data_IF_047467004137
#
_entry.id   IF_047467004137
#
_cell.length_a   1.000
_cell.length_b   1.000
_cell.length_c   1.000
_cell.angle_alpha   90.00
_cell.angle_beta   90.00
_cell.angle_gamma   90.00
#
_symmetry.space_group_name_H-M   'P 1'
#
loop_
_entity.id
_entity.type
_entity.pdbx_description
1 polymer ?
#
# COMPACT_ATOMS: atom_id res chain seq x y z
N UNK A 1 -40.71 0.80 -58.38
CA UNK A 1 -40.64 1.94 -57.55
C UNK A 1 -42.12 1.11 -56.45
N UNK A 2 -41.29 1.04 -55.34
CA UNK A 2 -41.59 0.56 -53.64
C UNK A 2 -42.39 2.00 -53.33
N UNK A 3 -43.87 1.88 -53.40
CA UNK A 3 -44.51 2.60 -52.94
C UNK A 3 -44.22 2.93 -51.45
N UNK A 4 -44.42 3.87 -51.04
CA UNK A 4 -43.94 4.61 -49.53
C UNK A 4 -45.41 4.67 -48.71
N UNK A 5 -45.50 3.09 -47.91
CA UNK A 5 -46.71 3.15 -46.88
C UNK A 5 -46.87 4.49 -46.35
N UNK A 6 -48.03 5.20 -46.22
CA UNK A 6 -48.39 6.29 -46.11
C UNK A 6 -48.40 5.87 -44.43
N UNK A 7 -47.78 7.12 -43.57
CA UNK A 7 -48.02 6.34 -41.86
C UNK A 7 -48.87 7.55 -41.52
N UNK A 8 -49.70 7.07 -40.57
CA UNK A 8 -50.95 7.88 -40.32
C UNK A 8 -50.95 8.26 -38.98
N UNK A 9 -50.96 9.14 -37.88
CA UNK A 9 -50.65 9.54 -36.62
C UNK A 9 -51.53 9.11 -35.62
N UNK A 10 -52.14 8.63 -34.62
CA UNK A 10 -52.83 7.95 -33.62
C UNK A 10 -54.32 8.47 -33.71
N UNK A 11 -53.87 10.03 -33.84
CA UNK A 11 -55.19 10.83 -33.52
C UNK A 11 -55.71 11.09 -34.75
N UNK A 12 -55.21 11.34 -36.27
CA UNK A 12 -56.11 11.02 -37.05
C UNK A 12 -56.61 9.51 -37.51
N UNK A 13 -55.95 8.53 -36.76
CA UNK A 13 -56.55 7.14 -36.91
C UNK A 13 -58.11 6.98 -35.97
N UNK A 14 -58.25 7.90 -35.03
CA UNK A 14 -59.10 7.92 -34.26
C UNK A 14 -60.51 8.64 -34.70
N UNK A 15 -59.90 9.90 -35.26
CA UNK A 15 -60.60 10.73 -35.93
C UNK A 15 -61.53 9.96 -36.69
N UNK A 16 -60.77 9.57 -37.59
CA UNK A 16 -61.26 8.52 -38.80
C UNK A 16 -62.67 7.49 -37.94
N UNK A 17 -62.07 6.39 -36.97
CA UNK A 17 -62.69 5.27 -36.66
C UNK A 17 -63.71 5.83 -35.86
N UNK A 18 -63.75 7.28 -35.26
CA UNK A 18 -64.83 8.46 -34.93
C UNK A 18 -66.10 8.71 -35.77
N UNK A 19 -65.78 8.96 -37.03
CA UNK A 19 -66.89 9.15 -38.12
C UNK A 19 -67.90 8.34 -37.82
N UNK A 20 -67.33 6.74 -38.41
CA UNK A 20 -67.93 5.56 -38.24
C UNK A 20 -68.59 4.95 -37.09
N UNK A 21 -68.31 4.96 -36.17
CA UNK A 21 -68.61 4.50 -34.60
C UNK A 21 -69.83 5.94 -34.03
N UNK A 22 -69.10 6.89 -33.92
CA UNK A 22 -69.79 7.76 -33.33
C UNK A 22 -71.01 9.00 -33.85
N UNK A 23 -70.42 8.85 -35.39
CA UNK A 23 -71.03 9.69 -36.26
C UNK A 23 -71.80 9.38 -37.50
N UNK A 24 -71.63 7.73 -37.45
CA UNK A 24 -72.97 7.04 -38.19
C UNK A 24 -72.96 7.18 -39.44
N UNK A 25 -71.28 7.83 -39.91
CA UNK A 25 -70.86 7.17 -41.27
C UNK A 25 -70.72 6.03 -42.13
N UNK A 26 -71.23 5.69 -43.04
CA UNK A 26 -70.84 4.42 -43.78
C UNK A 26 -69.49 4.41 -44.05
N UNK A 27 -68.79 3.17 -44.23
CA UNK A 27 -67.55 3.23 -44.42
C UNK A 27 -66.91 3.54 -45.73
N UNK A 28 -68.03 3.68 -47.04
CA UNK A 28 -67.73 4.18 -48.47
C UNK A 28 -67.20 5.94 -47.72
N UNK A 29 -68.65 6.89 -47.10
CA UNK A 29 -68.78 7.67 -46.98
C UNK A 29 -67.15 8.09 -46.23
N UNK A 30 -66.63 7.97 -44.78
CA UNK A 30 -65.55 7.74 -44.33
C UNK A 30 -64.41 7.64 -45.48
N UNK A 31 -64.25 6.62 -45.96
CA UNK A 31 -63.00 6.73 -47.28
C UNK A 31 -62.92 7.49 -48.31
N UNK A 32 -64.28 7.99 -48.71
CA UNK A 32 -63.88 9.41 -49.77
C UNK A 32 -63.63 10.51 -48.77
N UNK A 33 -63.94 10.68 -47.63
CA UNK A 33 -63.57 11.94 -47.26
C UNK A 33 -62.29 12.43 -46.59
N UNK A 34 -62.04 10.66 -46.14
CA UNK A 34 -60.27 11.01 -45.24
C UNK A 34 -59.27 10.70 -46.52
N UNK A 35 -59.83 10.40 -47.33
CA UNK A 35 -58.96 9.67 -48.19
C UNK A 35 -57.67 8.56 -47.80
N UNK A 36 -59.17 7.69 -47.35
CA UNK A 36 -57.85 6.47 -46.48
C UNK A 36 -58.98 5.09 -46.95
N UNK A 37 -57.93 4.11 -47.47
CA UNK A 37 -58.58 2.76 -47.59
C UNK A 37 -59.52 2.28 -46.84
N UNK A 38 -61.13 1.88 -47.36
CA UNK A 38 -61.93 1.07 -46.80
C UNK A 38 -61.51 0.18 -46.03
N UNK A 39 -60.82 -0.83 -46.25
CA UNK A 39 -60.21 -2.16 -45.15
C UNK A 39 -58.67 -1.49 -43.84
N UNK A 40 -58.33 -0.54 -44.50
CA UNK A 40 -57.47 0.37 -43.41
C UNK A 40 -58.70 0.83 -42.16
N UNK A 41 -59.45 1.89 -42.51
CA UNK A 41 -60.42 2.44 -41.59
C UNK A 41 -61.49 0.97 -40.76
N UNK A 42 -61.73 -0.04 -41.26
CA UNK A 42 -62.26 -1.75 -40.99
C UNK A 42 -60.97 -1.60 -39.56
N UNK A 43 -59.86 -2.17 -40.26
CA UNK A 43 -59.12 -2.20 -38.68
C UNK A 43 -58.76 -0.96 -37.98
N UNK A 44 -59.41 0.24 -37.86
CA UNK A 44 -59.04 0.79 -37.05
C UNK A 44 -60.54 1.29 -36.49
N UNK A 45 -61.58 1.21 -36.65
CA UNK A 45 -62.64 0.67 -36.13
C UNK A 45 -62.99 -0.66 -35.27
N UNK A 46 -62.25 -1.36 -35.98
CA UNK A 46 -61.89 -2.23 -34.60
C UNK A 46 -61.28 -2.31 -33.77
N UNK A 47 -60.26 -1.55 -34.13
CA UNK A 47 -59.41 -1.42 -32.92
C UNK A 47 -59.80 -0.40 -32.06
N UNK A 48 -60.68 0.73 -32.10
CA UNK A 48 -61.29 1.28 -31.44
C UNK A 48 -62.46 0.65 -30.62
N UNK A 49 -63.32 0.07 -31.01
CA UNK A 49 -64.41 -0.87 -31.06
C UNK A 49 -63.96 -1.46 -29.18
N UNK A 50 -62.59 -2.05 -29.66
CA UNK A 50 -61.93 -3.13 -28.72
C UNK A 50 -60.85 -2.14 -27.69
N UNK A 51 -60.49 -1.19 -27.88
CA UNK A 51 -59.77 -0.20 -26.60
C UNK A 51 -60.61 0.23 -25.81
N UNK A 52 -62.12 0.47 -26.34
CA UNK A 52 -63.18 0.97 -25.75
C UNK A 52 -63.68 0.16 -24.71
N UNK A 53 -63.76 -1.17 -25.16
CA UNK A 53 -64.02 -2.54 -24.26
C UNK A 53 -62.78 -3.14 -23.01
N UNK A 54 -61.36 -2.10 -23.03
CA UNK A 54 -60.81 -2.32 -21.93
C UNK A 54 -59.58 -3.15 -22.71
N UNK A 55 -59.63 -3.71 -23.62
CA UNK A 55 -58.75 -4.59 -24.43
C UNK A 55 -57.82 -3.86 -25.09
N UNK A 56 -56.29 -3.80 -24.46
CA UNK A 56 -55.51 -3.55 -24.82
C UNK A 56 -54.54 -4.18 -26.88
N UNK A 57 -54.59 -3.13 -27.51
CA UNK A 57 -54.10 -3.41 -28.67
C UNK A 57 -52.89 -3.77 -28.47
N UNK A 58 -52.30 -4.63 -30.00
CA UNK A 58 -51.17 -4.87 -30.29
C UNK A 58 -50.41 -4.52 -30.73
N UNK A 59 -51.01 -3.42 -31.87
CA UNK A 59 -50.79 -2.21 -32.27
C UNK A 59 -50.47 -1.14 -31.88
N UNK A 60 -49.77 0.11 -32.06
CA UNK A 60 -50.43 1.30 -31.55
C UNK A 60 -51.42 1.91 -30.88
N UNK A 61 -51.60 2.34 -29.69
CA UNK A 61 -53.17 2.56 -29.22
C UNK A 61 -53.57 3.69 -30.00
N UNK A 62 -54.99 3.51 -30.21
CA UNK A 62 -55.60 5.01 -30.92
C UNK A 62 -56.08 5.61 -29.61
N UNK A 63 -56.84 4.87 -28.61
CA UNK A 63 -57.35 6.26 -27.68
C UNK A 63 -56.38 6.76 -26.85
N UNK A 64 -57.01 7.98 -25.92
CA UNK A 64 -55.94 8.71 -25.19
C UNK A 64 -55.37 8.20 -23.71
N UNK A 65 -56.59 7.30 -23.36
CA UNK A 65 -57.05 6.27 -22.62
C UNK A 65 -55.77 5.13 -22.59
N UNK A 66 -55.86 4.39 -23.29
CA UNK A 66 -54.98 3.36 -23.81
C UNK A 66 -53.60 3.65 -23.95
N UNK A 67 -53.18 4.65 -24.50
CA UNK A 67 -51.86 5.32 -24.88
C UNK A 67 -51.21 5.40 -23.65
N UNK A 68 -52.43 6.52 -22.53
CA UNK A 68 -51.87 6.99 -21.15
C UNK A 68 -52.01 5.37 -20.40
N UNK A 69 -52.39 4.02 -20.29
CA UNK A 69 -52.12 3.07 -19.83
C UNK A 69 -50.83 2.40 -20.30
N UNK A 70 -50.43 2.63 -21.18
CA UNK A 70 -48.90 1.98 -21.77
C UNK A 70 -47.89 2.53 -21.20
N UNK A 71 -48.25 3.84 -21.15
CA UNK A 71 -46.91 4.38 -20.74
C UNK A 71 -46.95 4.43 -19.31
N UNK A 72 -48.06 4.08 -18.59
CA UNK A 72 -48.06 4.01 -17.19
C UNK A 72 -47.02 2.77 -16.58
N UNK A 73 -47.65 1.54 -17.87
CA UNK A 73 -47.12 0.44 -17.59
C UNK A 73 -45.40 -0.04 -17.71
N UNK A 74 -45.42 1.02 -19.03
CA UNK A 74 -43.84 1.35 -18.87
C UNK A 74 -42.82 2.12 -17.88
N UNK A 75 -43.95 2.82 -17.63
CA UNK A 75 -43.36 3.61 -16.26
C UNK A 75 -42.97 2.54 -14.87
N UNK A 76 -44.17 1.37 -14.86
CA UNK A 76 -44.23 0.78 -13.38
C UNK A 76 -42.89 -0.23 -13.72
N UNK A 77 -42.86 -0.48 -15.52
CA UNK A 77 -41.31 -1.92 -15.12
C UNK A 77 -40.37 -1.03 -14.89
N UNK A 78 -40.31 0.24 -14.99
CA UNK A 78 -39.26 0.88 -15.38
C UNK A 78 -38.67 1.12 -13.34
N UNK A 79 -39.68 1.38 -12.87
CA UNK A 79 -39.23 1.50 -11.27
C UNK A 79 -39.31 -0.07 -10.59
N UNK A 80 -39.92 -0.79 -11.06
CA UNK A 80 -40.00 -2.76 -10.44
C UNK A 80 -38.38 -2.71 -10.40
N UNK A 81 -37.69 -2.46 -12.30
CA UNK A 81 -36.73 -2.99 -12.57
C UNK A 81 -35.60 -1.80 -11.43
N UNK A 82 -35.85 -0.75 -11.55
CA UNK A 82 -34.80 0.40 -10.89
C UNK A 82 -34.84 -0.14 -8.68
N UNK A 83 -36.01 -0.88 -8.39
CA UNK A 83 -36.30 -1.04 -7.21
C UNK A 83 -35.58 -2.71 -6.80
N UNK A 84 -35.49 -3.46 -7.93
CA UNK A 84 -35.40 -5.08 -7.87
C UNK A 84 -33.50 -4.24 -8.02
N UNK A 85 -33.04 -3.24 -8.18
CA UNK A 85 -31.44 -3.30 -8.16
C UNK A 85 -31.31 -2.51 -7.14
N UNK A 86 -31.77 -1.74 -6.71
CA UNK A 86 -31.77 -1.00 -5.59
C UNK A 86 -31.69 -2.08 -4.24
N UNK A 87 -32.50 -3.06 -4.05
CA UNK A 87 -32.47 -4.00 -3.24
C UNK A 87 -31.57 -4.89 -3.35
N UNK A 88 -31.12 -4.84 -4.68
CA UNK A 88 -29.35 -5.77 -4.57
C UNK A 88 -28.10 -4.73 -4.26
N UNK A 89 -28.69 -3.45 -4.31
CA UNK A 89 -27.34 -2.73 -4.08
C UNK A 89 -27.68 -1.85 -2.82
N UNK A 90 -28.57 -2.12 -1.92
CA UNK A 90 -29.13 -1.53 -0.61
C UNK A 90 -28.09 -0.48 0.00
N UNK A 91 -26.83 -1.34 0.19
CA UNK A 91 -25.85 -0.21 0.59
C UNK A 91 -25.10 0.47 -0.19
N UNK A 92 -25.39 1.08 -1.60
CA UNK A 92 -24.54 1.42 -2.93
C UNK A 92 -24.87 3.02 -2.57
N UNK A 93 -25.88 3.16 -1.91
CA UNK A 93 -26.49 4.92 -2.04
C UNK A 93 -25.47 5.76 -1.13
N UNK A 94 -24.83 5.26 0.13
CA UNK A 94 -23.42 6.00 1.09
C UNK A 94 -22.23 5.53 0.68
N UNK A 95 -21.97 5.17 -0.94
CA UNK A 95 -20.82 4.35 -0.95
C UNK A 95 -19.93 5.81 -2.07
N UNK A 96 -18.47 5.31 -1.92
CA UNK A 96 -17.85 6.14 -2.84
C UNK A 96 -18.12 5.64 -4.41
N UNK A 97 -17.98 7.18 -5.36
CA UNK A 97 -18.05 6.42 -6.89
C UNK A 97 -17.76 5.39 -7.26
N UNK A 98 -16.49 4.82 -7.45
CA UNK A 98 -15.45 3.71 -7.49
C UNK A 98 -16.23 2.41 -6.90
N UNK A 99 -16.66 2.23 -6.04
CA UNK A 99 -17.87 1.39 -5.45
C UNK A 99 -18.88 1.05 -6.27
N UNK A 100 -19.45 2.18 -6.20
CA UNK A 100 -20.76 2.25 -7.26
C UNK A 100 -20.59 1.72 -8.84
N UNK A 101 -19.32 2.20 -9.22
CA UNK A 101 -18.99 1.22 -10.31
C UNK A 101 -18.76 -0.46 -10.61
N UNK A 102 -17.89 -0.44 -9.34
CA UNK A 102 -17.77 -2.15 -9.05
C UNK A 102 -19.17 -2.75 -8.79
N UNK A 103 -20.36 -2.18 -8.43
CA UNK A 103 -21.62 -2.62 -8.19
C UNK A 103 -22.29 -3.09 -9.81
N UNK A 104 -22.27 -1.94 -10.55
CA UNK A 104 -22.40 -1.72 -11.79
C UNK A 104 -22.16 -3.30 -12.50
N UNK A 105 -21.09 -3.05 -12.91
CA UNK A 105 -19.78 -4.14 -13.08
C UNK A 105 -20.17 -5.41 -12.59
N UNK A 106 -20.67 -5.70 -11.83
CA UNK A 106 -20.97 -6.86 -10.75
C UNK A 106 -22.48 -7.06 -11.40
N UNK A 107 -23.46 -6.65 -11.74
CA UNK A 107 -24.72 -6.81 -11.97
C UNK A 107 -25.34 -6.52 -13.49
N UNK A 108 -24.13 -6.27 -14.32
CA UNK A 108 -24.61 -5.97 -15.62
C UNK A 108 -24.43 -7.64 -16.58
N UNK A 109 -24.73 -8.41 -15.82
CA UNK A 109 -24.43 -9.74 -16.55
C UNK A 109 -26.48 -10.02 -16.29
N UNK A 110 -26.76 -9.59 -15.26
CA UNK A 110 -28.31 -9.60 -15.12
C UNK A 110 -29.50 -8.69 -15.38
N UNK A 111 -29.04 -7.11 -15.82
CA UNK A 111 -29.22 -5.76 -16.05
C UNK A 111 -28.51 -4.95 -16.61
N UNK A 112 -29.38 -4.25 -17.37
CA UNK A 112 -28.98 -3.06 -18.82
C UNK A 112 -28.02 -2.36 -17.81
N UNK A 113 -26.52 -2.22 -18.36
CA UNK A 113 -25.66 -1.15 -17.72
C UNK A 113 -26.49 -0.02 -17.70
N UNK A 114 -27.87 0.83 -18.63
CA UNK A 114 -28.43 1.91 -18.96
C UNK A 114 -29.02 2.07 -17.47
N UNK A 115 -29.97 0.70 -17.57
CA UNK A 115 -30.71 0.71 -16.22
C UNK A 115 -30.00 0.76 -14.85
N UNK A 116 -28.91 0.33 -14.91
CA UNK A 116 -28.04 0.15 -13.70
C UNK A 116 -27.44 1.55 -13.48
N UNK A 117 -26.70 2.18 -14.13
CA UNK A 117 -25.75 3.37 -14.29
C UNK A 117 -26.85 4.35 -14.08
N UNK A 118 -28.58 4.70 -14.52
CA UNK A 118 -29.28 5.50 -14.50
C UNK A 118 -30.07 5.27 -12.83
N UNK A 119 -30.16 4.37 -12.45
CA UNK A 119 -30.63 3.75 -10.60
C UNK A 119 -29.21 4.26 -9.82
N UNK A 120 -27.88 4.05 -10.02
CA UNK A 120 -27.20 4.38 -9.21
C UNK A 120 -26.34 6.38 -9.55
N UNK A 121 -27.13 6.88 -10.41
CA UNK A 121 -27.26 7.93 -10.54
C UNK A 121 -25.44 8.14 -10.97
N UNK A 122 -25.35 7.16 -12.23
CA UNK A 122 -23.87 7.24 -12.86
C UNK A 122 -23.95 7.69 -14.04
N UNK A 123 -23.19 8.85 -14.75
CA UNK A 123 -22.99 8.86 -15.72
C UNK A 123 -22.08 7.97 -16.80
N UNK A 124 -22.79 6.89 -18.02
CA UNK A 124 -22.42 5.65 -18.52
C UNK A 124 -21.03 6.28 -19.47
N UNK A 125 -20.66 7.52 -19.55
CA UNK A 125 -19.74 7.18 -19.98
C UNK A 125 -18.55 7.27 -18.67
N UNK A 126 -18.46 7.72 -18.00
CA UNK A 126 -17.27 7.72 -16.46
C UNK A 126 -17.39 6.28 -15.86
N UNK A 127 -18.80 5.65 -16.48
CA UNK A 127 -18.68 3.61 -16.28
C UNK A 127 -17.74 3.37 -17.11
N UNK A 128 -18.03 3.64 -18.12
CA UNK A 128 -17.17 3.36 -19.88
C UNK A 128 -15.76 3.12 -19.47
N UNK A 129 -15.21 4.82 -19.36
CA UNK A 129 -13.72 5.03 -18.67
C UNK A 129 -13.35 4.36 -17.83
N UNK A 130 -14.28 3.78 -16.48
CA UNK A 130 -13.48 3.10 -15.47
C UNK A 130 -13.21 1.92 -15.84
N UNK A 131 -14.41 1.56 -16.68
CA UNK A 131 -14.15 -0.13 -17.40
C UNK A 131 -13.01 -0.14 -18.38
N UNK A 132 -12.76 0.46 -19.05
CA UNK A 132 -11.76 0.45 -19.79
C UNK A 132 -10.38 0.55 -19.43
N UNK A 133 -10.38 1.58 -18.20
CA UNK A 133 -8.92 1.72 -17.45
C UNK A 133 -8.71 0.75 -16.44
N UNK A 134 -9.70 0.04 -15.81
CA UNK A 134 -9.37 -1.08 -14.86
C UNK A 134 -8.93 -2.57 -15.84
N UNK A 135 -9.67 -2.62 -16.67
CA UNK A 135 -9.59 -3.85 -17.76
C UNK A 135 -7.86 -3.48 -18.22
N UNK A 136 -7.33 -2.36 -18.47
CA UNK A 136 -5.82 -1.85 -19.13
C UNK A 136 -4.80 -2.25 -18.21
N UNK A 137 -4.15 -3.18 -18.66
CA UNK A 137 -2.85 -3.23 -17.50
C UNK A 137 -1.97 -2.36 -17.92
N UNK A 138 -1.10 -0.94 -17.00
CA UNK A 138 -0.23 -0.19 -16.93
C UNK A 138 0.90 -1.37 -16.55
N UNK A 139 2.02 -0.92 -17.73
CA UNK A 139 3.20 -1.94 -17.71
C UNK A 139 4.26 -1.13 -16.69
N UNK A 140 4.27 -0.23 -16.63
CA UNK A 140 4.97 0.85 -15.80
C UNK A 140 4.63 0.63 -14.17
N UNK A 141 2.73 0.84 -14.10
CA UNK A 141 2.73 0.39 -12.35
C UNK A 141 3.00 -1.25 -12.05
N UNK A 142 2.51 -2.16 -12.88
CA UNK A 142 3.27 -3.35 -13.20
C UNK A 142 4.51 -3.43 -12.33
N UNK A 143 5.18 -2.87 -13.67
CA UNK A 143 7.09 -2.86 -12.85
C UNK A 143 7.20 -2.31 -11.20
N UNK A 144 6.27 -1.23 -11.26
CA UNK A 144 6.65 -0.29 -9.99
C UNK A 144 6.26 -1.29 -8.74
N UNK A 145 5.20 -2.24 -9.19
CA UNK A 145 4.99 -2.91 -7.54
C UNK A 145 5.51 -4.14 -7.48
N UNK A 146 6.33 -4.63 -8.75
CA UNK A 146 7.48 -5.24 -8.82
C UNK A 146 8.51 -4.61 -8.23
N UNK A 147 9.12 -3.89 -8.17
CA UNK A 147 10.35 -3.14 -7.65
C UNK A 147 9.66 -2.99 -6.25
N UNK A 148 8.96 -2.33 -6.01
CA UNK A 148 8.61 -2.16 -4.49
C UNK A 148 8.27 -3.56 -3.68
N UNK A 149 7.36 -4.71 -4.10
CA UNK A 149 7.64 -6.13 -3.57
C UNK A 149 9.20 -6.50 -3.10
N UNK A 150 10.03 -6.71 -4.29
CA UNK A 150 11.46 -6.82 -4.33
C UNK A 150 11.96 -6.15 -2.94
N UNK A 151 12.13 -4.90 -2.76
CA UNK A 151 12.52 -3.83 -2.30
C UNK A 151 12.20 -4.55 -0.38
N UNK A 152 11.01 -4.60 -0.54
CA UNK A 152 9.83 -4.83 0.94
C UNK A 152 10.54 -6.31 1.23
N UNK A 153 10.67 -7.64 0.37
CA UNK A 153 11.39 -8.37 0.50
C UNK A 153 12.54 -8.75 1.04
N UNK A 154 13.71 -7.76 0.29
CA UNK A 154 14.90 -7.90 0.52
C UNK A 154 15.16 -7.13 2.18
N UNK A 155 13.99 -6.26 2.30
CA UNK A 155 14.13 -5.80 4.24
C UNK A 155 13.30 -7.12 5.07
N UNK A 156 12.81 -7.93 4.29
CA UNK A 156 11.98 -9.01 5.33
C UNK A 156 10.97 -8.59 5.68
N UNK A 157 10.06 -7.72 5.04
CA UNK A 157 8.85 -6.81 5.67
C UNK A 157 9.20 -6.25 6.63
N UNK A 158 10.36 -5.42 6.69
CA UNK A 158 10.61 -4.77 7.91
C UNK A 158 10.68 -3.33 7.09
N UNK A 159 10.68 -2.81 5.88
CA UNK A 159 11.11 -1.62 5.21
C UNK A 159 9.44 -0.86 5.20
N UNK A 160 9.72 0.31 5.84
CA UNK A 160 8.44 1.30 5.27
C UNK A 160 8.17 2.39 4.47
N UNK A 161 7.31 3.04 3.81
CA UNK A 161 6.64 4.11 2.94
C UNK A 161 8.17 4.79 2.76
N UNK A 162 8.91 4.97 3.97
CA UNK A 162 9.86 6.28 3.75
C UNK A 162 11.39 5.30 3.07
N UNK A 163 11.79 4.73 3.99
CA UNK A 163 12.68 3.55 3.43
C UNK A 163 12.57 2.49 2.19
N UNK A 164 11.76 2.22 1.72
CA UNK A 164 11.26 1.68 0.39
C UNK A 164 11.50 3.09 -0.43
N UNK A 165 10.90 4.11 -0.65
CA UNK A 165 11.19 5.36 -1.17
C UNK A 165 12.66 5.38 -1.59
N UNK A 166 13.64 5.46 -0.42
CA UNK A 166 14.99 5.26 -0.07
C UNK A 166 15.41 4.27 -1.13
N UNK A 167 15.19 3.42 -0.47
CA UNK A 167 15.71 2.57 -1.81
C UNK A 167 16.03 2.46 -3.02
N UNK A 168 14.24 2.71 -3.31
CA UNK A 168 13.92 2.52 -5.04
C UNK A 168 14.79 3.60 -5.61
N UNK A 169 14.84 4.72 -4.89
CA UNK A 169 16.00 6.07 -5.76
C UNK A 169 17.33 5.96 -5.38
N UNK A 170 17.96 4.99 -4.32
CA UNK A 170 19.13 4.62 -4.94
C UNK A 170 19.52 4.03 -5.85
N UNK A 171 18.69 2.94 -6.28
CA UNK A 171 18.33 1.18 -7.06
C UNK A 171 17.94 2.50 -8.74
N UNK A 172 18.25 3.83 -8.78
CA UNK A 172 17.86 4.32 -9.92
C UNK A 172 16.21 4.31 -9.98
N UNK A 173 15.59 4.34 -9.73
CA UNK A 173 13.82 4.17 -9.47
C UNK A 173 13.23 5.25 -8.52
N UNK A 174 13.37 6.99 -9.46
CA UNK A 174 12.83 7.97 -8.60
C UNK A 174 11.41 7.44 -8.08
N UNK A 175 10.98 7.41 -6.62
CA UNK A 175 10.33 7.39 -5.64
C UNK A 175 9.92 8.41 -4.62
N UNK A 176 8.79 8.59 -4.12
CA UNK A 176 8.75 9.70 -3.75
C UNK A 176 7.98 8.57 -2.42
N UNK A 177 8.13 9.21 -0.82
CA UNK A 177 7.45 8.24 0.31
C UNK A 177 5.90 8.24 -0.37
N UNK A 178 5.17 8.92 -0.52
CA UNK A 178 3.80 9.44 -0.79
C UNK A 178 3.74 8.49 -1.83
N UNK A 179 4.07 8.15 -2.81
CA UNK A 179 4.01 6.89 -4.01
C UNK A 179 4.25 5.68 -3.36
N UNK A 180 5.22 5.36 -2.73
CA UNK A 180 5.59 4.37 -1.85
C UNK A 180 4.11 3.87 -1.27
N UNK A 181 4.05 4.49 -0.35
CA UNK A 181 2.91 4.58 0.51
C UNK A 181 1.71 3.81 -0.09
N UNK A 182 1.30 4.62 -1.01
CA UNK A 182 0.28 4.04 -1.98
C UNK A 182 0.40 2.65 -2.55
N UNK A 183 1.46 2.65 -3.06
CA UNK A 183 1.82 1.21 -3.37
C UNK A 183 1.90 0.44 -2.60
N UNK A 184 2.37 0.15 -1.52
CA UNK A 184 2.34 -0.59 -0.14
C UNK A 184 0.54 -0.95 -0.08
N UNK A 185 0.30 0.24 0.30
CA UNK A 185 -1.54 0.44 0.37
C UNK A 185 -2.01 -0.72 -0.20
N UNK A 186 -1.65 -0.63 -1.37
CA UNK A 186 -2.07 -1.20 -2.81
C UNK A 186 -1.79 -3.35 -3.06
N UNK A 187 -0.70 -3.17 -2.53
CA UNK A 187 0.06 -4.77 -2.61
C UNK A 187 -0.21 -5.32 -1.40
N UNK A 188 -0.96 -4.55 -0.45
CA UNK A 188 -1.68 -5.08 1.26
C UNK A 188 -0.07 -5.05 2.22
N UNK A 189 1.02 -4.11 1.52
CA UNK A 189 2.12 -4.65 2.37
C UNK A 189 1.87 -3.82 3.74
N UNK A 190 2.50 -4.28 4.75
CA UNK A 190 2.71 -3.44 6.32
C UNK A 190 4.37 -3.70 6.41
N UNK A 191 4.82 -2.61 7.31
CA UNK A 191 5.93 -2.37 7.47
C UNK A 191 6.11 -3.63 9.34
N UNK A 192 6.81 -4.43 9.91
CA UNK A 192 7.37 -4.61 11.23
C UNK A 192 7.60 -2.70 12.16
N UNK A 193 6.17 -3.14 13.22
CA UNK A 193 6.84 -1.68 14.00
C UNK A 193 7.80 -2.22 15.53
N UNK A 194 8.51 -1.57 15.55
CA UNK A 194 9.05 -2.25 17.03
C UNK A 194 8.85 -1.49 18.05
N UNK A 195 8.33 -2.80 19.23
CA UNK A 195 7.35 -2.33 20.53
C UNK A 195 8.15 -1.14 20.85
N UNK A 196 7.15 -0.83 22.46
CA UNK A 196 8.12 0.56 23.04
C UNK A 196 8.86 -0.24 23.97
N UNK A 197 9.31 0.85 24.02
CA UNK A 197 11.00 0.20 25.00
C UNK A 197 10.68 1.01 26.30
N UNK A 198 10.96 0.01 27.17
CA UNK A 198 10.91 0.05 28.61
C UNK A 198 12.11 0.40 29.05
N UNK A 199 12.74 1.16 29.61
CA UNK A 199 14.46 1.98 30.46
C UNK A 199 14.73 1.39 32.00
N UNK A 200 15.76 0.20 32.22
CA UNK A 200 15.98 0.31 33.53
C UNK A 200 16.91 0.84 34.08
N UNK A 201 16.78 1.75 35.24
CA UNK A 201 17.70 2.57 35.88
C UNK A 201 18.69 2.01 36.80
N UNK A 202 19.74 2.13 36.43
CA UNK A 202 21.03 1.40 37.85
C UNK A 202 21.29 2.32 38.52
N UNK A 203 22.08 1.81 39.83
CA UNK A 203 22.07 1.95 40.99
C UNK A 203 23.38 2.58 41.73
N UNK A 204 24.50 1.95 40.61
CA UNK A 204 25.62 2.88 41.56
C UNK A 204 26.92 3.44 39.94
N UNK A 205 28.12 4.54 40.45
CA UNK A 205 28.42 4.98 39.43
C UNK A 205 29.97 4.31 39.47
N UNK A 206 30.81 3.70 38.38
CA UNK A 206 32.63 3.66 38.68
C UNK A 206 33.20 5.19 38.40
N UNK A 207 33.46 5.37 38.71
CA UNK A 207 34.63 6.73 39.16
C UNK A 207 35.82 7.40 38.42
N UNK A 208 36.19 5.86 37.85
CA UNK A 208 37.61 6.25 37.26
C UNK A 208 38.00 6.29 35.37
N UNK A 209 36.76 6.34 34.75
CA UNK A 209 37.00 6.41 33.20
C UNK A 209 35.61 7.41 32.82
N UNK A 210 36.48 8.73 32.52
CA UNK A 210 35.62 10.20 32.15
C UNK A 210 34.52 9.55 30.56
N UNK A 211 33.49 10.20 30.70
CA UNK A 211 32.59 10.33 29.36
C UNK A 211 32.95 11.43 28.47
N UNK A 212 34.29 10.99 27.49
CA UNK A 212 34.97 12.28 26.49
C UNK A 212 33.90 12.51 24.99
N UNK A 213 33.13 11.77 24.81
CA UNK A 213 32.20 11.52 23.81
C UNK A 213 30.84 12.40 23.80
N UNK A 214 30.60 13.03 25.38
CA UNK A 214 29.82 13.93 25.42
C UNK A 214 28.44 13.90 24.63
N UNK A 215 27.49 12.92 24.09
CA UNK A 215 26.70 13.22 22.97
C UNK A 215 27.20 13.52 21.66
N UNK A 216 28.18 13.87 21.41
CA UNK A 216 28.93 14.42 20.12
C UNK A 216 29.01 13.40 19.10
N UNK A 217 27.65 12.83 18.59
CA UNK A 217 27.40 11.56 17.53
C UNK A 217 28.04 12.22 16.48
N UNK A 218 27.44 13.32 16.25
CA UNK A 218 28.26 13.88 14.64
C UNK A 218 29.50 13.96 14.37
N UNK A 219 30.47 13.32 14.02
CA UNK A 219 31.88 13.06 13.58
C UNK A 219 31.83 13.36 12.02
N UNK A 220 33.09 14.10 12.09
CA UNK A 220 33.53 15.13 10.47
C UNK A 220 34.29 13.44 9.64
N UNK A 221 34.71 12.61 10.23
CA UNK A 221 35.28 11.85 9.52
C UNK A 221 35.22 10.10 9.85
N UNK A 222 35.23 9.53 8.98
CA UNK A 222 36.14 8.08 9.20
C UNK A 222 36.61 7.76 10.71
N UNK A 223 36.53 6.83 11.21
CA UNK A 223 38.09 5.75 12.12
C UNK A 223 38.28 7.30 13.29
N UNK A 224 37.39 8.10 13.59
CA UNK A 224 37.64 8.85 14.78
C UNK A 224 36.66 8.81 15.96
N UNK A 225 35.70 8.18 15.50
CA UNK A 225 35.06 8.15 16.90
C UNK A 225 34.04 6.70 16.85
N UNK A 226 34.66 5.41 17.08
CA UNK A 226 33.79 3.88 17.51
C UNK A 226 32.77 4.02 18.94
N UNK A 227 31.73 3.57 18.42
CA UNK A 227 31.28 2.92 19.85
C UNK A 227 30.76 1.24 19.40
N UNK A 228 30.98 0.61 21.14
CA UNK A 228 30.66 -0.51 20.92
C UNK A 228 29.73 -0.92 22.23
N UNK A 229 28.85 -1.98 22.06
CA UNK A 229 28.00 -2.30 23.17
C UNK A 229 27.29 -4.03 23.05
N UNK A 230 27.45 -4.70 23.91
CA UNK A 230 26.66 -6.14 23.92
C UNK A 230 24.97 -6.31 24.02
N UNK A 231 24.60 -6.80 23.02
CA UNK A 231 23.47 -7.35 23.07
C UNK A 231 23.09 -8.92 23.71
N UNK A 232 22.05 -9.36 23.47
CA UNK A 232 21.60 -11.00 24.19
C UNK A 232 20.14 -11.32 22.91
N UNK A 233 20.89 -12.33 22.40
CA UNK A 233 19.71 -13.08 20.96
C UNK A 233 19.77 -14.30 21.75
N UNK A 234 18.64 -15.05 21.80
CA UNK A 234 18.00 -16.26 21.96
C UNK A 234 18.30 -17.04 20.74
N UNK A 235 19.16 -17.98 20.88
CA UNK A 235 19.84 -19.27 19.78
C UNK A 235 20.03 -20.35 20.36
N UNK A 236 19.14 -21.17 19.73
CA UNK A 236 18.96 -22.62 20.17
C UNK A 236 17.99 -22.95 21.82
N UNK A 237 18.36 -23.37 22.93
CA UNK A 237 18.39 -23.12 23.69
C UNK A 237 18.58 -22.23 24.59
N UNK A 238 19.51 -20.94 24.81
CA UNK A 238 20.15 -20.27 25.52
C UNK A 238 20.12 -18.86 24.75
N UNK A 239 20.54 -18.15 25.55
CA UNK A 239 20.90 -16.82 25.42
C UNK A 239 22.72 -16.84 24.43
N UNK A 240 22.64 -16.36 23.68
CA UNK A 240 24.16 -15.88 23.17
C UNK A 240 23.92 -14.50 23.36
N UNK A 241 25.81 -13.86 23.34
CA UNK A 241 26.06 -12.20 22.84
C UNK A 241 26.44 -11.72 22.17
N UNK A 242 26.08 -10.81 21.72
CA UNK A 242 26.34 -10.24 20.29
C UNK A 242 27.21 -8.69 20.74
N UNK A 243 28.61 -9.01 20.26
CA UNK A 243 29.21 -7.64 20.31
C UNK A 243 29.41 -6.94 19.50
N UNK A 244 29.28 -5.41 19.26
CA UNK A 244 29.12 -4.77 17.87
C UNK A 244 30.05 -3.67 17.94
N UNK A 245 30.85 -3.36 16.74
CA UNK A 245 32.10 -1.81 17.22
C UNK A 245 31.03 -1.63 15.90
N UNK A 246 30.90 0.19 15.66
CA UNK A 246 30.23 0.65 15.00
C UNK A 246 30.66 2.22 14.67
N UNK A 247 31.29 2.58 13.79
CA UNK A 247 32.18 3.67 13.32
C UNK A 247 30.64 4.85 13.15
N UNK A 248 30.81 5.69 14.16
CA UNK A 248 29.81 7.01 14.14
C UNK A 248 29.73 7.57 13.17
N UNK A 249 30.75 7.70 12.26
CA UNK A 249 30.74 8.73 11.11
C UNK A 249 29.50 8.64 9.90
N UNK A 250 29.33 7.32 9.53
CA UNK A 250 28.71 7.02 8.82
C UNK A 250 27.38 6.03 9.48
N UNK A 251 27.64 5.64 10.71
CA UNK A 251 26.90 4.73 11.34
C UNK A 251 27.09 3.18 10.68
N UNK A 252 28.37 2.81 10.23
CA UNK A 252 28.92 1.46 9.58
C UNK A 252 29.46 0.90 11.05
N UNK A 253 28.59 -0.52 10.84
CA UNK A 253 29.07 -1.56 12.10
C UNK A 253 30.56 -2.18 10.89
N UNK A 254 31.69 -1.84 11.92
CA UNK A 254 33.05 -2.16 11.12
C UNK A 254 33.53 -3.83 12.19
N UNK A 255 32.98 -3.78 13.31
CA UNK A 255 33.27 -5.27 13.56
C UNK A 255 32.31 -5.82 14.75
N UNK A 256 32.25 -7.06 15.08
CA UNK A 256 31.66 -7.95 15.53
C UNK A 256 31.42 -9.43 15.92
N UNK A 257 31.17 -9.49 16.98
CA UNK A 257 31.86 -11.04 17.63
C UNK A 257 30.11 -11.52 18.60
N UNK A 258 30.09 -12.85 18.16
CA UNK A 258 28.76 -13.72 19.19
C UNK A 258 29.35 -14.78 19.33
N UNK A 259 28.93 -15.05 21.10
CA UNK A 259 29.47 -16.13 21.92
C UNK A 259 28.49 -16.61 22.98
N UNK A 260 28.71 -17.63 23.24
CA UNK A 260 27.45 -17.71 24.52
C UNK A 260 27.94 -17.27 25.74
N UNK A 261 29.14 -16.51 25.82
CA UNK A 261 29.48 -16.14 27.28
C UNK A 261 29.66 -14.60 26.84
N UNK A 262 29.29 -13.55 27.61
CA UNK A 262 29.43 -12.33 27.42
C UNK A 262 30.66 -11.56 28.63
N UNK A 263 31.85 -11.93 28.08
CA UNK A 263 32.89 -11.80 28.44
C UNK A 263 34.02 -11.04 28.03
N UNK A 264 35.08 -10.47 28.11
CA UNK A 264 36.38 -9.31 27.57
C UNK A 264 36.92 -10.56 25.95
N UNK A 265 36.69 -11.67 26.03
CA UNK A 265 37.05 -12.28 25.15
C UNK A 265 36.13 -11.47 23.47
N UNK A 266 35.05 -11.67 23.82
CA UNK A 266 33.99 -11.54 23.18
C UNK A 266 33.74 -10.52 22.89
N UNK A 267 34.19 -8.89 23.34
CA UNK A 267 34.06 -7.87 23.02
C UNK A 267 36.00 -7.64 22.60
N UNK A 268 36.50 -8.10 22.58
CA UNK A 268 37.95 -8.15 22.13
C UNK A 268 38.28 -9.03 20.74
N UNK A 269 37.26 -9.77 20.48
CA UNK A 269 37.14 -10.25 19.05
C UNK A 269 36.69 -9.08 18.33
N UNK A 270 35.56 -8.66 18.61
CA UNK A 270 34.91 -7.31 17.77
C UNK A 270 35.43 -6.15 17.42
N UNK A 271 36.46 -5.73 18.71
CA UNK A 271 37.17 -4.58 18.48
C UNK A 271 38.59 -5.36 17.88
N UNK A 272 39.13 -6.53 17.26
CA UNK A 272 40.29 -6.60 16.25
C UNK A 272 39.55 -6.80 15.14
N UNK A 273 38.84 -7.12 14.85
CA UNK A 273 37.81 -7.31 13.34
C UNK A 273 37.94 -5.94 12.82
N UNK A 274 36.90 -4.94 14.11
CA UNK A 274 36.79 -3.44 13.38
C UNK A 274 38.36 -2.85 13.46
N UNK A 275 39.29 -3.08 14.03
CA UNK A 275 40.92 -2.79 14.02
C UNK A 275 41.69 -3.40 12.87
N UNK A 276 41.37 -4.66 12.40
CA UNK A 276 41.83 -5.17 11.11
C UNK A 276 41.27 -4.62 10.15
N UNK A 277 39.79 -4.90 9.36
CA UNK A 277 39.18 -4.12 8.59
C UNK A 277 39.66 -3.21 8.19
N UNK A 278 39.62 -2.17 9.41
CA UNK A 278 39.63 -0.36 8.64
C UNK A 278 41.37 -0.44 8.64
N UNK A 279 42.45 -1.28 8.50
CA UNK A 279 43.99 -0.82 8.21
C UNK A 279 44.24 -0.19 9.47
N UNK A 280 43.82 -0.60 10.88
CA UNK A 280 44.53 -0.60 12.13
C UNK A 280 45.13 1.41 12.05
N UNK A 281 43.95 1.62 12.20
CA UNK A 281 43.69 3.35 12.47
C UNK A 281 44.14 3.65 13.71
N UNK A 282 44.71 5.24 13.75
CA UNK A 282 45.26 5.16 14.82
C UNK A 282 44.20 6.39 15.63
N UNK A 283 44.56 7.09 16.60
CA UNK A 283 44.28 8.34 17.38
C UNK A 283 42.53 8.02 17.19
N UNK A 284 42.12 6.85 17.11
CA UNK A 284 40.64 6.25 17.46
C UNK A 284 40.12 7.11 18.87
N UNK A 285 38.88 7.69 19.01
CA UNK A 285 38.26 7.09 20.28
C UNK A 285 37.13 6.03 19.96
N UNK A 286 36.82 4.79 21.45
CA UNK A 286 36.19 4.28 21.54
C UNK A 286 35.35 4.60 22.73
N UNK A 287 34.46 4.66 22.65
CA UNK A 287 33.23 4.98 23.40
C UNK A 287 32.05 3.65 23.72
N UNK A 288 31.81 3.31 25.10
CA UNK A 288 31.05 2.20 25.29
C UNK A 288 30.13 2.60 26.22
N UNK A 289 29.43 1.39 27.28
CA UNK A 289 28.58 1.84 28.59
C UNK A 289 29.52 1.48 29.28
N UNK A 290 29.07 1.18 30.72
CA UNK A 290 30.32 0.85 31.81
C UNK A 290 30.04 -0.70 32.23
N UNK A 291 30.05 -1.42 31.34
CA UNK A 291 29.97 -2.63 31.45
C UNK A 291 31.10 -3.12 31.99
N UNK A 292 31.28 -4.30 33.25
CA UNK A 292 32.24 -4.86 33.43
C UNK A 292 33.19 -5.18 32.59
N UNK A 293 32.87 -5.85 31.39
CA UNK A 293 33.68 -5.99 29.97
C UNK A 293 34.58 -5.29 29.73
N UNK A 294 34.13 -3.72 29.58
CA UNK A 294 34.58 -2.82 28.54
C UNK A 294 36.12 -1.96 29.97
N UNK A 295 35.22 -2.13 31.04
CA UNK A 295 36.33 -1.53 32.19
C UNK A 295 37.51 -2.19 32.45
N UNK A 296 36.94 -3.52 32.27
CA UNK A 296 38.05 -4.66 32.77
C UNK A 296 39.96 -4.08 32.48
N UNK A 297 40.73 -4.22 33.11
CA UNK A 297 42.12 -4.12 32.75
C UNK A 297 42.90 -4.71 31.32
N UNK A 298 42.25 -6.32 30.87
CA UNK A 298 42.46 -6.59 29.63
C UNK A 298 42.10 -5.86 28.45
N UNK A 299 40.83 -5.62 28.46
CA UNK A 299 40.27 -4.73 27.17
C UNK A 299 41.08 -3.45 27.10
N UNK A 300 40.93 -2.70 28.40
CA UNK A 300 42.08 -1.34 28.31
C UNK A 300 43.06 -1.71 28.50
N UNK A 301 44.19 -2.66 28.21
CA UNK A 301 45.53 -3.34 27.73
C UNK A 301 45.11 -2.92 26.16
N UNK A 302 44.53 -4.04 25.81
CA UNK A 302 43.99 -4.13 24.17
C UNK A 302 44.18 -2.62 23.73
N UNK A 303 43.07 -1.91 23.89
CA UNK A 303 42.65 -0.36 23.56
C UNK A 303 44.23 0.07 23.51
N UNK A 304 44.73 -0.01 24.80
CA UNK A 304 46.35 0.89 24.88
C UNK A 304 47.48 0.49 23.96
N UNK A 305 47.52 -0.83 23.53
CA UNK A 305 48.18 -1.36 22.02
C UNK A 305 47.80 -0.62 21.13
N UNK A 306 46.54 -0.73 20.69
CA UNK A 306 46.33 -0.02 19.62
C UNK A 306 46.05 1.50 19.48
N UNK A 307 46.88 1.72 20.53
CA UNK A 307 46.59 3.22 20.48
C UNK A 307 45.14 3.83 20.36
N UNK A 308 44.42 3.43 20.86
CA UNK A 308 42.70 3.62 20.92
C UNK A 308 42.45 4.88 22.11
N UNK A 309 41.79 5.58 22.58
CA UNK A 309 41.36 6.64 23.54
C UNK A 309 40.03 6.04 23.95
N UNK A 310 40.16 5.28 25.29
CA UNK A 310 38.93 5.08 26.04
C UNK A 310 37.33 6.57 26.27
N UNK A 311 36.53 6.08 26.32
CA UNK A 311 35.67 7.11 26.90
C UNK A 311 34.40 5.99 27.18
N UNK A 312 33.90 6.57 28.14
CA UNK A 312 32.74 5.52 29.07
C UNK A 312 31.41 6.57 29.19
N UNK A 313 30.51 5.55 28.96
CA UNK A 313 29.03 6.22 29.54
C UNK A 313 28.68 6.66 30.67
N UNK A 314 28.15 7.85 30.89
CA UNK A 314 27.54 8.07 32.50
C UNK A 314 26.61 6.73 32.90
N UNK A 315 27.00 6.54 33.95
CA UNK A 315 25.99 5.18 34.38
C UNK A 315 24.22 5.37 34.84
N UNK A 316 23.69 4.54 34.12
CA UNK A 316 22.33 4.83 33.91
C UNK A 316 22.43 5.54 33.25
N UNK A 317 22.82 6.47 32.38
CA UNK A 317 22.55 7.50 31.04
C UNK A 317 22.31 6.17 29.75
N UNK A 318 21.32 5.63 29.21
CA UNK A 318 21.00 5.18 28.11
C UNK A 318 21.75 6.14 26.99
N UNK A 319 21.26 7.29 27.33
CA UNK A 319 21.44 8.21 25.85
C UNK A 319 22.56 8.59 25.64
N UNK A 320 23.38 8.01 26.41
CA UNK A 320 25.02 8.63 25.91
C UNK A 320 25.53 7.42 24.79
N UNK A 321 25.27 6.58 24.71
CA UNK A 321 25.14 5.02 23.70
C UNK A 321 24.25 5.01 22.56
N UNK A 322 22.86 6.19 22.62
CA UNK A 322 21.75 5.96 21.78
C UNK A 322 22.16 5.57 19.91
N UNK A 323 23.20 5.41 19.56
CA UNK A 323 23.87 5.31 18.55
C UNK A 323 23.66 3.45 18.24
N UNK A 324 24.31 2.82 19.43
CA UNK A 324 24.43 1.37 19.77
C UNK A 324 23.04 0.56 19.61
N UNK A 325 22.29 1.50 20.85
CA UNK A 325 20.57 1.33 21.04
C UNK A 325 19.88 1.12 19.89
N UNK A 326 19.99 2.09 18.98
CA UNK A 326 19.37 2.39 17.55
C UNK A 326 19.69 1.02 17.05
N UNK A 327 20.97 0.77 16.64
CA UNK A 327 21.58 -0.42 16.04
C UNK A 327 20.58 -1.26 16.36
N UNK A 328 20.66 -1.97 17.85
CA UNK A 328 20.32 -3.39 18.37
C UNK A 328 18.65 -3.47 18.12
N UNK A 329 17.83 -2.22 18.53
CA UNK A 329 16.73 -2.22 18.22
C UNK A 329 16.09 -2.56 17.05
N UNK A 330 16.73 -2.02 15.56
CA UNK A 330 17.17 -2.38 14.26
C UNK A 330 16.81 -3.59 14.13
N UNK A 331 18.38 -4.07 14.61
CA UNK A 331 18.58 -5.82 14.33
C UNK A 331 17.51 -6.61 14.87
N UNK A 332 17.02 -6.13 15.92
CA UNK A 332 15.96 -7.39 16.89
C UNK A 332 14.59 -7.53 16.23
N UNK A 333 14.40 -5.96 15.77
CA UNK A 333 13.05 -5.81 14.80
C UNK A 333 12.86 -6.42 13.58
N UNK A 334 13.69 -6.02 12.62
CA UNK A 334 14.01 -6.43 11.32
C UNK A 334 14.10 -8.05 10.94
N UNK A 335 15.34 -7.99 12.16
CA UNK A 335 15.79 -9.86 11.63
C UNK A 335 15.91 -10.85 12.63
N UNK A 336 15.87 -10.40 13.85
CA UNK A 336 15.60 -11.90 14.85
C UNK A 336 14.54 -12.28 14.50
N UNK A 337 14.55 -13.73 14.79
CA UNK A 337 12.86 -13.99 14.71
C UNK A 337 12.17 -13.71 16.07
N UNK A 338 11.00 -13.79 16.46
CA UNK A 338 10.06 -13.34 17.64
C UNK A 338 10.69 -14.78 18.90
N UNK A 339 11.12 -15.87 18.23
CA UNK A 339 11.18 -16.81 19.10
C UNK A 339 12.65 -17.21 19.35
N UNK A 340 13.16 -16.03 18.48
CA UNK A 340 14.81 -16.77 18.55
C UNK A 340 15.41 -17.36 17.24
N UNK A 341 16.60 -17.79 17.20
CA UNK A 341 17.52 -18.56 16.11
C UNK A 341 17.11 -19.90 16.70
N UNK A 342 17.05 -20.95 15.96
CA UNK A 342 17.21 -22.69 15.61
C UNK A 342 18.65 -22.58 16.10
N UNK A 343 19.73 -22.08 16.10
CA UNK A 343 20.87 -22.26 16.81
C UNK A 343 21.99 -21.61 16.48
N UNK A 344 23.34 -21.64 17.49
CA UNK A 344 24.48 -20.44 17.24
C UNK A 344 24.75 -20.05 15.94
N UNK A 345 24.95 -20.90 14.94
CA UNK A 345 25.56 -20.78 13.66
C UNK A 345 24.55 -20.70 12.87
N UNK A 346 23.29 -20.71 13.17
CA UNK A 346 22.14 -20.03 12.33
C UNK A 346 21.79 -18.55 12.34
N UNK A 347 21.84 -18.58 14.03
CA UNK A 347 22.68 -17.10 14.45
C UNK A 347 23.37 -16.26 13.85
N UNK A 348 24.60 -16.54 13.76
CA UNK A 348 25.91 -15.90 13.13
C UNK A 348 25.79 -15.55 12.11
N UNK A 349 25.68 -16.74 11.00
CA UNK A 349 25.12 -16.80 9.48
C UNK A 349 24.00 -15.72 9.44
N UNK A 350 22.76 -15.44 9.83
CA UNK A 350 21.51 -14.50 9.91
C UNK A 350 22.67 -12.62 10.25
N UNK A 351 22.91 -12.87 11.19
CA UNK A 351 23.53 -11.82 12.15
C UNK A 351 24.44 -11.17 10.68
N UNK A 352 25.31 -12.16 10.63
CA UNK A 352 26.39 -12.03 9.38
C UNK A 352 25.90 -11.20 8.20
N UNK A 353 24.79 -11.62 7.49
CA UNK A 353 24.10 -11.10 6.45
C UNK A 353 23.04 -10.14 6.61
N UNK A 354 22.76 -10.06 8.02
CA UNK A 354 22.15 -8.47 8.50
C UNK A 354 23.42 -7.16 8.34
N UNK A 355 24.54 -7.95 9.35
CA UNK A 355 25.28 -6.52 8.99
C UNK A 355 25.90 -6.66 7.94
N UNK A 356 26.64 -7.24 7.09
CA UNK A 356 27.13 -7.31 5.63
C UNK A 356 26.43 -6.84 4.07
N UNK A 357 25.39 -7.52 4.41
CA UNK A 357 24.48 -7.53 3.01
C UNK A 357 23.50 -6.18 2.98
N UNK A 358 23.00 -6.22 4.40
CA UNK A 358 21.30 -5.51 4.50
C UNK A 358 21.99 -4.08 5.32
N UNK A 359 22.39 -3.95 6.27
CA UNK A 359 22.21 -3.09 7.22
C UNK A 359 23.81 -1.93 6.59
N UNK A 360 24.63 -2.30 6.43
CA UNK A 360 25.77 -1.52 5.96
C UNK A 360 25.26 -1.21 4.12
N UNK A 361 25.39 -1.82 3.54
CA UNK A 361 25.63 -1.94 1.98
C UNK A 361 23.67 -1.63 1.21
N UNK A 362 22.23 -1.97 1.77
CA UNK A 362 21.00 -1.78 1.45
C UNK A 362 20.67 -0.93 2.16
N UNK A 363 20.40 -1.02 3.39
CA UNK A 363 19.29 -0.30 4.34
C UNK A 363 19.72 1.04 5.07
N UNK A 364 19.14 2.38 3.72
CA UNK A 364 19.04 3.78 3.83
C UNK A 364 19.56 4.14 5.60
N UNK A 365 19.79 4.95 5.70
CA UNK A 365 20.05 5.78 7.30
C UNK A 365 19.40 6.90 7.12
N UNK A 366 18.46 7.50 8.10
CA UNK A 366 18.21 8.98 8.02
C UNK A 366 19.28 9.85 8.35
N UNK A 367 20.89 9.26 9.03
CA UNK A 367 21.88 10.04 9.85
C UNK A 367 22.49 10.81 8.51
N UNK A 368 22.34 9.89 7.58
CA UNK A 368 23.17 9.64 6.29
C UNK A 368 22.34 10.58 5.27
N UNK A 369 21.34 11.36 5.31
CA UNK A 369 20.40 11.87 4.49
C UNK A 369 20.13 10.83 3.28
N UNK A 370 19.92 9.85 3.86
CA UNK A 370 19.43 8.70 3.42
C UNK A 370 19.88 7.84 2.62
N UNK A 371 21.13 7.93 2.92
CA UNK A 371 22.25 6.97 2.36
C UNK A 371 22.36 5.75 2.83
N UNK A 372 23.15 4.96 2.72
CA UNK A 372 23.88 3.60 3.12
C UNK A 372 24.95 3.89 4.02
N UNK A 373 25.19 3.24 5.02
CA UNK A 373 26.18 3.69 5.84
C UNK A 373 27.61 3.08 4.51
N UNK A 374 27.91 2.16 3.66
CA UNK A 374 28.89 1.97 3.74
C UNK A 374 28.97 3.27 1.84
N UNK A 375 27.45 3.37 1.38
CA UNK A 375 28.00 4.49 0.42
C UNK A 375 28.26 6.00 0.76
N UNK A 376 27.48 6.62 2.39
CA UNK A 376 28.00 7.59 3.15
C UNK A 376 29.41 7.50 3.00
N UNK A 377 30.26 6.24 3.36
CA UNK A 377 31.91 6.79 3.97
C UNK A 377 32.54 6.57 2.10
N UNK A 378 32.12 5.49 1.32
CA UNK A 378 32.41 6.23 0.24
C UNK A 378 32.78 6.95 -0.26
N UNK A 379 31.44 8.01 -0.16
CA UNK A 379 31.48 9.25 -0.60
C UNK A 379 32.23 10.21 0.03
N UNK A 380 32.77 10.11 1.29
CA UNK A 380 33.76 11.22 1.59
C UNK A 380 35.14 10.78 1.15
N UNK A 381 35.50 9.22 0.71
CA UNK A 381 36.37 9.41 0.07
C UNK A 381 37.09 9.52 -1.31
N UNK A 382 35.73 10.13 -2.01
CA UNK A 382 36.00 10.91 -3.67
C UNK A 382 35.70 12.57 -3.33
#
# INVERSE_FOLDING_TARGET
>A
NKKTKRTFTPEFRLECAQLIVDKGYSYRQASEAMNVGSTTLESWVRQLRRERQGIAPSATPITPDQQRIRELEKQVRRLEEQNTIFKKGYRALDVRLAERFTIVARLSDSHSVVSLCSALEIHRSSYRYWRKRRDTVNPARVRLCSEIRRAWNQSRGSAGARTLAEMLTQNGVPMSRYRAGRLMKYLNLSSCQPGKHQYKNARQEHTCLPNLLERQFAVPEPDRVWCGDITYIWAGNRWCYLAVVMDLFARRVIGWSLSANADTALISSALRMAYEVRGQPRDVMFHSDQGSQYTGLKYQQLLWRYRIKQSVSRRGNCWDNSPMERFFRSLKTEWVPTDGYTGKDVARQQISSYILNYYNSVRPHHYNGGLTPEESENRYHF
#
